data_IF_189012851629
#
_entry.id   IF_189012851629
#
_cell.length_a   1.000
_cell.length_b   1.000
_cell.length_c   1.000
_cell.angle_alpha   90.00
_cell.angle_beta   90.00
_cell.angle_gamma   90.00
#
_symmetry.space_group_name_H-M   'P 1'
#
loop_
_entity.id
_entity.type
_entity.pdbx_description
1 polymer ?
#
# COMPACT_ATOMS: atom_id res chain seq x y z
N UNK A 1 -29.46 3.23 -7.76
CA UNK A 1 -29.14 2.39 -8.03
C UNK A 1 -27.55 2.55 -7.10
N UNK A 2 -27.59 1.55 -6.01
CA UNK A 2 -26.69 1.62 -4.86
C UNK A 2 -24.59 1.34 -5.42
N UNK A 3 -24.59 2.31 -4.98
CA UNK A 3 -22.57 2.02 -5.30
C UNK A 3 -22.41 0.98 -4.58
N UNK A 4 -21.27 -0.02 -4.88
CA UNK A 4 -20.74 -1.11 -4.50
C UNK A 4 -19.23 -0.22 -3.99
N UNK A 5 -18.76 -0.37 -3.02
CA UNK A 5 -17.95 -0.66 -2.23
C UNK A 5 -17.27 -1.73 -2.02
N UNK A 6 -16.13 -1.69 -1.93
CA UNK A 6 -15.29 -3.03 -1.77
C UNK A 6 -14.04 -2.60 -1.63
N UNK A 7 -13.83 -3.61 -0.33
CA UNK A 7 -12.90 -2.74 0.35
C UNK A 7 -11.81 -4.73 0.47
N UNK A 8 -10.78 -4.42 0.49
CA UNK A 8 -9.48 -5.02 0.83
C UNK A 8 -8.85 -4.56 2.06
N UNK A 9 -8.35 -5.83 3.09
CA UNK A 9 -7.18 -5.68 4.09
C UNK A 9 -6.01 -6.16 3.43
N UNK A 10 -4.16 -5.49 3.45
CA UNK A 10 -3.54 -5.61 2.88
C UNK A 10 -3.24 -6.82 3.42
N UNK A 11 -2.54 -6.79 4.58
CA UNK A 11 -1.59 -8.01 4.73
C UNK A 11 -2.12 -9.09 4.94
N UNK A 12 -1.78 -10.27 4.20
CA UNK A 12 -2.50 -11.56 4.15
C UNK A 12 -3.93 -11.68 2.95
N UNK A 13 -3.87 -10.56 2.57
CA UNK A 13 -5.02 -10.46 1.46
C UNK A 13 -4.64 -10.19 0.60
N UNK A 14 -4.38 -8.60 0.11
CA UNK A 14 -3.52 -8.10 -0.52
C UNK A 14 -2.23 -8.45 -1.41
N UNK A 15 -1.29 -8.74 -0.43
CA UNK A 15 -0.41 -10.04 -0.48
C UNK A 15 -0.49 -11.08 0.26
N UNK A 16 0.39 -11.66 0.29
CA UNK A 16 0.95 -13.08 0.44
C UNK A 16 1.98 -13.11 1.56
N UNK A 17 1.54 -12.40 2.55
CA UNK A 17 2.54 -12.08 3.81
C UNK A 17 2.14 -10.97 4.46
N UNK A 18 3.08 -10.25 5.53
CA UNK A 18 2.66 -9.46 6.61
C UNK A 18 3.86 -8.33 6.29
N UNK A 19 3.29 -6.52 6.07
CA UNK A 19 4.33 -5.78 5.84
C UNK A 19 4.84 -5.34 6.41
N UNK A 20 4.54 -5.11 7.45
CA UNK A 20 5.64 -5.02 8.79
C UNK A 20 7.05 -5.58 8.78
N UNK A 21 6.55 -7.15 8.66
CA UNK A 21 7.96 -8.12 8.34
C UNK A 21 8.57 -8.09 7.12
N UNK A 22 7.83 -7.30 6.17
CA UNK A 22 8.72 -7.08 4.86
C UNK A 22 9.89 -6.17 5.22
N UNK A 23 9.17 -4.65 5.48
CA UNK A 23 9.97 -3.76 5.55
C UNK A 23 11.11 -3.95 6.76
N UNK A 24 10.90 -4.59 7.80
CA UNK A 24 11.79 -4.72 8.86
C UNK A 24 13.15 -5.79 7.70
N UNK A 25 12.42 -6.80 7.36
CA UNK A 25 13.54 -7.61 6.67
C UNK A 25 14.50 -7.00 5.61
N UNK A 26 13.32 -6.07 4.76
CA UNK A 26 14.27 -5.70 3.15
C UNK A 26 15.09 -4.44 3.91
N UNK A 27 15.03 -3.79 4.84
CA UNK A 27 15.33 -2.68 5.19
C UNK A 27 16.85 -3.44 6.21
N UNK A 28 16.80 -4.72 6.59
CA UNK A 28 18.32 -4.73 7.37
C UNK A 28 17.78 -4.85 8.98
N UNK A 29 16.82 -4.93 9.00
CA UNK A 29 16.72 -4.94 10.60
C UNK A 29 16.33 -6.39 11.07
N UNK A 30 16.11 -7.39 9.97
CA UNK A 30 15.83 -8.57 10.92
C UNK A 30 16.12 -9.01 12.27
N UNK A 31 17.84 -9.06 12.15
CA UNK A 31 18.45 -9.62 13.43
C UNK A 31 18.31 -9.37 14.49
N UNK A 32 18.16 -7.65 14.54
CA UNK A 32 17.64 -6.48 15.53
C UNK A 32 16.17 -7.03 16.34
N UNK A 33 14.88 -7.33 15.15
CA UNK A 33 14.03 -7.28 14.81
C UNK A 33 13.89 -8.86 15.59
N UNK A 34 14.58 -9.85 15.65
CA UNK A 34 14.18 -11.10 15.90
C UNK A 34 15.03 -11.47 17.47
N UNK A 35 15.71 -10.63 17.45
CA UNK A 35 16.25 -10.80 19.29
C UNK A 35 15.29 -9.98 19.82
N UNK A 36 14.50 -9.12 20.02
CA UNK A 36 13.49 -8.54 20.53
C UNK A 36 12.28 -8.76 20.26
N UNK A 37 11.96 -9.31 19.55
CA UNK A 37 10.56 -10.30 19.70
C UNK A 37 10.23 -11.22 20.79
N UNK A 38 10.83 -11.79 21.70
CA UNK A 38 10.57 -12.17 22.54
C UNK A 38 10.20 -11.51 23.65
N UNK A 39 11.05 -10.20 23.68
CA UNK A 39 10.96 -9.18 25.55
C UNK A 39 10.29 -8.02 25.19
N UNK A 40 8.94 -7.68 24.12
CA UNK A 40 8.25 -6.72 23.78
C UNK A 40 6.98 -7.09 22.76
N UNK A 41 5.70 -6.17 23.30
CA UNK A 41 4.49 -6.56 22.41
C UNK A 41 5.01 -5.78 20.56
N UNK A 42 4.30 -6.63 19.92
CA UNK A 42 4.67 -5.96 18.40
C UNK A 42 4.87 -4.73 18.38
N UNK A 43 3.69 -3.51 18.61
CA UNK A 43 3.41 -2.25 18.73
C UNK A 43 4.36 -1.91 19.26
N UNK A 44 5.24 -1.63 20.33
CA UNK A 44 6.41 -1.39 20.82
C UNK A 44 7.65 -1.97 19.99
N UNK A 45 7.42 -3.13 19.32
CA UNK A 45 8.30 -3.70 18.69
C UNK A 45 8.68 -2.74 17.29
N UNK A 46 7.81 -2.85 16.24
CA UNK A 46 7.63 -2.14 15.34
C UNK A 46 8.08 -0.39 15.52
N UNK A 47 7.63 0.28 16.72
CA UNK A 47 7.87 2.00 16.99
C UNK A 47 9.36 1.32 16.92
N UNK A 48 10.02 0.47 17.61
CA UNK A 48 11.49 0.89 18.15
C UNK A 48 11.98 0.28 16.76
N UNK A 49 11.52 -0.54 15.59
CA UNK A 49 11.98 -0.48 14.56
C UNK A 49 12.38 0.62 13.67
N UNK A 50 10.76 1.15 13.72
CA UNK A 50 11.17 2.43 12.85
C UNK A 50 11.86 3.45 13.61
N UNK A 51 12.90 3.86 14.88
CA UNK A 51 13.65 4.57 15.23
C UNK A 51 15.10 3.76 14.46
N UNK A 52 15.01 2.90 14.90
CA UNK A 52 16.95 1.96 14.37
C UNK A 52 16.56 2.11 13.12
N UNK A 53 15.56 2.16 12.09
CA UNK A 53 15.42 1.93 10.49
C UNK A 53 16.01 3.70 10.14
N UNK A 54 15.32 4.66 11.27
CA UNK A 54 15.44 6.39 10.79
C UNK A 54 17.06 6.75 11.62
N UNK A 55 17.61 5.80 12.85
CA UNK A 55 18.96 6.02 13.26
C UNK A 55 20.00 5.83 12.05
N UNK A 56 19.55 4.49 11.24
CA UNK A 56 20.72 4.12 10.51
C UNK A 56 20.32 4.76 8.32
N UNK A 57 19.73 6.05 9.01
CA UNK A 57 19.50 6.83 7.88
C UNK A 57 18.41 6.82 6.97
N UNK A 58 17.72 5.61 7.40
CA UNK A 58 16.34 5.29 6.31
C UNK A 58 15.43 6.35 6.17
N UNK A 59 15.25 6.53 4.77
CA UNK A 59 13.84 7.49 4.81
C UNK A 59 12.48 6.98 4.93
N UNK A 60 11.57 7.85 4.98
CA UNK A 60 10.44 7.81 4.61
C UNK A 60 9.77 6.79 3.27
N UNK A 61 10.59 7.85 2.31
CA UNK A 61 10.63 7.15 0.48
C UNK A 61 11.53 6.31 0.54
N UNK A 62 12.24 5.38 1.32
CA UNK A 62 12.86 4.17 1.16
C UNK A 62 12.16 3.04 1.98
N UNK A 63 10.84 3.69 2.76
CA UNK A 63 10.37 2.60 3.30
C UNK A 63 9.43 2.54 2.49
N UNK A 64 8.70 3.72 1.42
CA UNK A 64 7.93 3.73 0.21
C UNK A 64 7.81 2.73 -1.00
N UNK A 65 9.39 3.03 -1.26
CA UNK A 65 10.13 2.29 -2.62
C UNK A 65 10.07 0.56 -1.78
N UNK A 66 10.44 0.30 -0.59
CA UNK A 66 9.99 -0.89 -0.17
C UNK A 66 8.90 -1.54 -0.52
N UNK A 67 7.93 -1.10 -0.07
CA UNK A 67 6.38 -1.38 0.02
C UNK A 67 6.12 -1.40 -1.35
N UNK A 68 6.24 -0.53 -2.22
CA UNK A 68 6.00 -0.93 -3.89
C UNK A 68 6.53 -2.45 -4.01
N UNK A 69 7.61 -2.78 -4.04
CA UNK A 69 8.19 -4.27 -3.88
C UNK A 69 7.29 -5.14 -3.56
N UNK A 70 6.41 -5.28 -2.86
CA UNK A 70 6.04 -5.95 -2.54
C UNK A 70 4.90 -6.44 -3.83
N UNK A 71 4.82 -8.14 -3.43
CA UNK A 71 4.05 -8.53 -5.07
C UNK A 71 2.51 -8.64 -4.41
N UNK A 72 1.67 -8.14 -5.13
CA UNK A 72 0.02 -8.24 -4.66
C UNK A 72 -0.50 -9.58 -5.51
N UNK A 73 -1.13 -10.26 -4.54
CA UNK A 73 -2.07 -11.95 -5.23
C UNK A 73 -2.60 -11.43 -6.21
N UNK A 74 -1.84 -12.21 -7.55
CA UNK A 74 -3.08 -12.08 -8.65
C UNK A 74 -4.17 -12.10 -8.59
N UNK A 75 -4.95 -13.02 -8.12
CA UNK A 75 -6.23 -13.26 -7.56
C UNK A 75 -6.91 -12.03 -7.31
N UNK A 76 -6.25 -11.34 -6.46
CA UNK A 76 -6.69 -9.79 -6.08
C UNK A 76 -6.80 -8.76 -6.98
N UNK A 77 -5.95 -8.77 -7.85
CA UNK A 77 -5.69 -7.87 -8.80
C UNK A 77 -6.95 -8.33 -9.99
N UNK A 78 -6.72 -9.43 -10.18
CA UNK A 78 -8.72 -10.13 -11.11
C UNK A 78 -9.40 -9.73 -10.39
N UNK A 79 -9.60 -9.31 -9.27
CA UNK A 79 -11.04 -9.32 -8.73
C UNK A 79 -11.22 -8.49 -8.61
N UNK A 80 -10.63 -7.27 -8.70
CA UNK A 80 -10.21 -5.62 -8.75
C UNK A 80 -10.43 -5.79 -10.61
N UNK A 81 -10.10 -5.84 -11.02
CA UNK A 81 -10.63 -5.51 -12.29
C UNK A 81 -11.52 -6.14 -12.93
N UNK A 82 -12.41 -6.96 -12.37
CA UNK A 82 -13.76 -7.75 -12.57
C UNK A 82 -14.92 -6.84 -11.93
N UNK A 83 -14.57 -6.50 -10.33
CA UNK A 83 -15.39 -5.65 -9.73
C UNK A 83 -15.60 -3.96 -10.79
N UNK A 84 -14.53 -3.79 -11.47
CA UNK A 84 -14.37 -2.57 -12.24
C UNK A 84 -15.45 -2.73 -13.39
N UNK A 85 -15.28 -3.71 -13.80
CA UNK A 85 -15.83 -4.75 -15.22
C UNK A 85 -17.05 -4.33 -15.27
N UNK A 86 -17.76 -4.86 -13.99
CA UNK A 86 -19.49 -5.41 -13.57
C UNK A 86 -19.90 -4.12 -13.02
N UNK A 87 -19.42 -2.71 -13.04
CA UNK A 87 -19.96 -1.82 -12.39
C UNK A 87 -19.30 -0.35 -13.31
N UNK A 88 -20.00 0.11 -14.12
CA UNK A 88 -20.00 1.69 -14.92
C UNK A 88 -19.70 2.86 -14.29
N UNK A 89 -19.73 2.43 -13.26
CA UNK A 89 -20.04 3.92 -12.22
C UNK A 89 -19.94 3.79 -10.86
N UNK A 90 -18.87 4.40 -10.19
CA UNK A 90 -18.11 4.78 -8.59
C UNK A 90 -18.23 3.31 -8.07
N UNK A 91 -17.34 2.66 -8.19
CA UNK A 91 -16.63 1.59 -7.02
C UNK A 91 -15.65 2.45 -6.53
N UNK A 92 -15.62 2.59 -4.99
CA UNK A 92 -14.48 3.01 -3.85
C UNK A 92 -14.31 1.58 -3.50
N UNK A 93 -12.81 1.47 -4.12
CA UNK A 93 -11.93 0.97 -3.54
C UNK A 93 -11.01 1.15 -2.19
N UNK A 94 -11.57 0.39 -0.78
CA UNK A 94 -10.73 0.84 0.38
C UNK A 94 -9.59 0.25 0.58
N UNK A 95 -8.33 0.14 0.99
CA UNK A 95 -7.84 -0.57 1.61
C UNK A 95 -7.32 -0.10 3.09
N UNK A 96 -7.94 -1.42 3.96
CA UNK A 96 -7.72 -1.66 5.30
C UNK A 96 -6.67 -1.81 5.96
N UNK A 97 -5.35 -1.97 6.63
CA UNK A 97 -4.38 -2.35 7.04
C UNK A 97 -3.29 -1.41 6.84
N UNK A 98 -2.64 -1.78 8.04
CA UNK A 98 -1.12 -0.99 8.34
C UNK A 98 -0.28 -1.24 7.97
N UNK A 99 0.21 -0.67 6.87
CA UNK A 99 1.83 -0.51 5.88
C UNK A 99 2.46 0.35 7.08
N UNK A 100 3.37 0.04 8.55
CA UNK A 100 3.64 1.15 9.33
C UNK A 100 3.51 2.46 8.90
N UNK A 101 2.06 3.41 9.11
CA UNK A 101 2.74 4.85 8.88
C UNK A 101 2.99 5.25 7.64
N UNK A 102 2.24 5.66 6.85
CA UNK A 102 1.97 6.38 5.05
C UNK A 102 2.33 6.17 3.89
N UNK A 103 1.00 5.38 3.43
CA UNK A 103 0.81 5.74 2.08
C UNK A 103 -0.58 6.15 2.36
N UNK A 104 -0.65 7.68 2.49
CA UNK A 104 -1.08 9.04 2.12
C UNK A 104 -2.48 8.21 1.07
N UNK A 105 -3.66 8.38 1.48
CA UNK A 105 -5.18 7.58 0.94
C UNK A 105 -4.62 7.54 -0.85
N UNK A 106 -4.37 6.83 -1.32
CA UNK A 106 -4.22 6.61 -2.39
C UNK A 106 -5.42 6.01 -3.19
N UNK A 107 -6.07 6.90 -3.37
CA UNK A 107 -7.67 6.30 -4.19
C UNK A 107 -6.59 5.99 -4.88
N UNK A 108 -7.09 4.46 -5.67
CA UNK A 108 -6.92 4.27 -6.65
C UNK A 108 -7.44 4.08 -7.92
N UNK A 109 -7.45 5.20 -8.75
CA UNK A 109 -8.61 5.33 -10.04
C UNK A 109 -7.25 4.44 -11.05
N UNK A 110 -8.55 3.50 -11.35
CA UNK A 110 -8.25 3.11 -12.81
C UNK A 110 -8.43 3.69 -14.11
N UNK A 111 -7.61 3.90 -15.10
CA UNK A 111 -7.80 5.07 -16.30
C UNK A 111 -9.24 4.13 -16.73
N UNK A 112 -9.85 5.00 -17.18
CA UNK A 112 -10.79 5.03 -17.92
C UNK A 112 -10.66 4.33 -18.93
N UNK A 113 -11.39 3.45 -19.74
CA UNK A 113 -11.20 2.11 -20.83
C UNK A 113 -10.88 3.17 -22.06
N UNK A 114 -10.17 2.75 -22.72
CA UNK A 114 -9.59 3.03 -24.14
C UNK A 114 -8.39 4.37 -23.62
N UNK A 115 -7.36 4.62 -23.09
CA UNK A 115 -6.48 5.51 -23.14
C UNK A 115 -5.04 4.66 -22.87
N UNK A 116 -4.31 4.98 -24.41
CA UNK A 116 -2.68 4.04 -24.09
C UNK A 116 -2.54 4.49 -23.42
N UNK A 117 -1.53 3.88 -22.35
CA UNK A 117 -0.15 3.30 -21.57
C UNK A 117 0.86 3.91 -22.53
N UNK A 118 0.78 5.46 -23.18
CA UNK A 118 2.28 5.72 -23.27
C UNK A 118 2.44 6.95 -22.57
N UNK A 119 3.31 7.00 -21.58
CA UNK A 119 3.80 7.99 -21.05
C UNK A 119 3.46 8.30 -19.71
N UNK A 120 4.16 7.63 -18.66
CA UNK A 120 3.80 8.12 -17.13
C UNK A 120 5.14 9.07 -16.94
N UNK A 121 4.90 10.51 -17.59
CA UNK A 121 5.26 11.08 -16.66
C UNK A 121 5.21 11.80 -15.50
N UNK A 122 6.01 11.39 -14.54
CA UNK A 122 6.09 12.04 -13.20
C UNK A 122 4.99 12.62 -12.82
N UNK A 123 3.75 12.18 -11.68
CA UNK A 123 2.81 13.25 -10.86
C UNK A 123 3.36 13.74 -9.70
N UNK A 124 3.52 15.10 -10.33
CA UNK A 124 3.55 16.14 -8.99
C UNK A 124 2.94 15.92 -8.15
N UNK A 125 3.34 16.27 -6.72
CA UNK A 125 3.15 15.61 -5.14
C UNK A 125 2.41 17.50 -4.93
N UNK A 126 1.78 17.67 -5.67
CA UNK A 126 0.27 18.80 -5.20
C UNK A 126 -0.39 18.70 -5.10
N UNK A 127 -1.72 18.60 -4.18
CA UNK A 127 -2.91 18.18 -3.92
C UNK A 127 -3.62 19.43 -4.79
N UNK A 128 -4.51 18.78 -5.74
CA UNK A 128 -5.60 20.06 -6.32
C UNK A 128 -6.71 18.61 -6.95
N UNK A 129 -7.46 18.04 -5.80
CA UNK A 129 -8.88 17.49 -6.53
C UNK A 129 -9.50 18.02 -7.76
N UNK A 130 -9.04 17.47 -9.14
CA UNK A 130 -9.67 18.04 -10.32
C UNK A 130 -10.94 17.17 -10.35
N UNK A 131 -12.15 18.11 -9.86
CA UNK A 131 -13.22 17.06 -10.57
C UNK A 131 -13.39 17.70 -11.75
N UNK A 132 -13.98 16.56 -12.56
CA UNK A 132 -14.21 16.41 -14.25
C UNK A 132 -15.52 16.40 -14.28
N UNK A 133 -16.12 17.79 -14.19
CA UNK A 133 -17.65 17.65 -15.05
C UNK A 133 -17.61 16.60 -16.33
N UNK A 134 -18.58 15.89 -16.22
CA UNK A 134 -19.83 16.02 -17.11
C UNK A 134 -20.36 14.42 -16.82
#
# INVERSE_FOLDING_TARGET
>A
MAGIIVVFDFDRTMIDGDSDNWVVNELGATELFQSLLPTMSWNSLMDRMMRELHSQGKTTEEIADCLKRIQLDPHVIEAIKSAYAHGSARHKFFICGAPVVILKSSTFVLPKRGTSISGARHLSTNGHIMAAKS
#
